data_IF_488407663030
#
_entry.id   IF_488407663030
#
_cell.length_a   1.000
_cell.length_b   1.000
_cell.length_c   1.000
_cell.angle_alpha   90.00
_cell.angle_beta   90.00
_cell.angle_gamma   90.00
#
_symmetry.space_group_name_H-M   'P 1'
#
loop_
_entity.id
_entity.type
_entity.pdbx_description
1 polymer ?
#
# COMPACT_ATOMS: atom_id res chain seq x y z
N UNK A 1 10.20 -15.98 -4.27
CA UNK A 1 9.67 -14.68 -3.99
C UNK A 1 8.08 -14.78 -4.26
N UNK A 2 8.11 -14.64 -5.97
CA UNK A 2 6.38 -14.32 -6.62
C UNK A 2 5.56 -15.28 -6.52
N UNK A 3 6.48 -16.84 -6.27
CA UNK A 3 5.38 -17.94 -5.82
C UNK A 3 4.77 -17.75 -4.06
N UNK A 4 5.65 -17.28 -3.20
CA UNK A 4 5.11 -16.77 -1.53
C UNK A 4 3.84 -16.01 -2.00
N UNK A 5 4.26 -14.49 -2.77
CA UNK A 5 2.95 -13.73 -2.70
C UNK A 5 1.89 -14.00 -3.37
N UNK A 6 2.15 -14.73 -4.67
CA UNK A 6 1.06 -15.33 -5.22
C UNK A 6 0.16 -16.15 -4.39
N UNK A 7 0.85 -17.19 -3.91
CA UNK A 7 0.25 -17.80 -2.75
C UNK A 7 -0.85 -17.44 -1.60
N UNK A 8 -0.02 -15.99 -1.36
CA UNK A 8 -0.82 -15.05 0.03
C UNK A 8 -1.63 -14.44 -0.61
N UNK A 9 -1.86 -13.85 -1.96
CA UNK A 9 -2.97 -13.58 -3.06
C UNK A 9 -4.05 -14.29 -3.34
N UNK A 10 -3.63 -15.49 -3.75
CA UNK A 10 -4.58 -16.94 -3.90
C UNK A 10 -4.87 -17.28 -2.83
N UNK A 11 -5.01 -17.27 -1.46
CA UNK A 11 -5.32 -17.23 0.29
C UNK A 11 -6.58 -16.47 0.51
N UNK A 12 -5.82 -14.94 -0.03
CA UNK A 12 -6.58 -13.60 0.82
C UNK A 12 -8.04 -13.71 -0.94
N UNK A 13 -7.99 -14.07 -1.62
CA UNK A 13 -8.89 -14.08 -2.26
C UNK A 13 -9.73 -15.74 -2.09
N UNK A 14 -9.59 -16.45 -2.07
CA UNK A 14 -10.31 -17.18 -1.65
C UNK A 14 -10.90 -16.71 -0.19
N UNK A 15 -10.24 -16.71 0.62
CA UNK A 15 -10.96 -16.06 1.73
C UNK A 15 -11.77 -14.92 1.85
N UNK A 16 -11.48 -13.50 1.25
CA UNK A 16 -12.52 -12.95 0.56
C UNK A 16 -13.46 -13.09 0.25
N UNK A 17 -13.32 -13.63 -0.47
CA UNK A 17 -14.61 -14.17 -1.98
C UNK A 17 -14.89 -12.78 -3.26
N UNK A 18 -13.73 -12.00 -2.81
CA UNK A 18 -13.41 -10.71 -3.45
C UNK A 18 -12.50 -11.09 -4.69
N UNK A 19 -12.56 -10.24 -5.94
CA UNK A 19 -11.54 -9.99 -6.56
C UNK A 19 -10.34 -8.81 -5.55
N UNK A 20 -8.91 -9.70 -5.77
CA UNK A 20 -7.96 -9.24 -5.49
C UNK A 20 -6.38 -8.64 -6.36
N UNK A 21 -6.21 -7.57 -6.65
CA UNK A 21 -5.10 -7.18 -7.17
C UNK A 21 -3.79 -8.15 -7.65
N UNK A 22 -3.26 -8.15 -8.65
CA UNK A 22 -2.35 -8.59 -8.60
C UNK A 22 -1.10 -7.47 -8.09
N UNK A 23 0.50 -8.74 -7.84
CA UNK A 23 1.26 -7.77 -6.82
C UNK A 23 2.32 -7.19 -8.58
N UNK A 24 3.08 -6.08 -8.82
CA UNK A 24 3.74 -5.07 -9.36
C UNK A 24 4.38 -6.09 -9.70
N UNK A 25 5.11 -6.85 -11.19
CA UNK A 25 5.72 -7.40 -11.40
C UNK A 25 6.99 -7.16 -11.84
N UNK A 26 7.69 -5.38 -10.83
CA UNK A 26 8.52 -5.06 -10.54
C UNK A 26 9.06 -5.55 -9.39
N UNK A 27 8.72 -6.39 -8.49
CA UNK A 27 8.69 -6.82 -7.20
C UNK A 27 10.18 -7.60 -6.64
N UNK A 28 10.78 -7.36 -6.10
CA UNK A 28 11.97 -7.78 -5.90
C UNK A 28 11.66 -8.58 -4.95
N UNK A 29 13.13 -9.34 -3.79
CA UNK A 29 13.63 -10.12 -2.73
C UNK A 29 14.01 -8.44 -2.04
N UNK A 30 14.57 -7.79 -2.73
CA UNK A 30 15.19 -6.50 -2.16
C UNK A 30 14.04 -4.96 -1.51
N UNK A 31 12.61 -5.45 -1.46
CA UNK A 31 12.01 -5.04 -1.17
C UNK A 31 12.09 -4.23 0.80
N UNK A 32 12.44 -2.69 0.63
CA UNK A 32 12.73 -2.54 2.51
C UNK A 32 11.28 -2.14 2.94
N UNK A 33 10.48 -1.63 1.57
CA UNK A 33 9.50 -0.49 2.14
C UNK A 33 8.11 -0.82 2.12
N UNK A 34 7.28 -0.86 2.65
CA UNK A 34 5.91 -1.24 2.30
C UNK A 34 5.05 -0.10 2.11
N UNK A 35 4.78 0.79 0.67
CA UNK A 35 3.97 1.84 0.77
C UNK A 35 2.91 1.53 0.44
N UNK A 36 1.50 2.21 1.33
CA UNK A 36 0.29 1.19 1.66
C UNK A 36 -0.91 1.80 1.66
N UNK A 37 -1.41 2.10 0.48
CA UNK A 37 -2.67 2.93 0.05
C UNK A 37 -3.76 2.09 1.01
N UNK A 38 -4.79 2.98 0.55
CA UNK A 38 -6.27 2.74 1.29
C UNK A 38 -6.60 1.50 -0.06
N UNK A 39 -7.44 1.48 -0.23
CA UNK A 39 -7.71 0.39 -1.51
C UNK A 39 -7.63 0.42 -3.08
N UNK A 40 -7.78 -0.66 -4.06
CA UNK A 40 -7.53 -0.45 -5.33
C UNK A 40 -8.60 0.47 -6.50
N UNK A 41 -8.09 1.67 -6.74
CA UNK A 41 -8.46 2.64 -7.20
C UNK A 41 -9.47 2.46 -8.77
N UNK A 42 -10.69 2.47 -8.47
CA UNK A 42 -11.06 2.52 -10.31
C UNK A 42 -10.22 2.98 -11.62
N UNK A 43 -9.32 3.83 -11.50
CA UNK A 43 -8.80 3.78 -12.49
C UNK A 43 -7.69 3.55 -12.74
N UNK A 44 -7.18 3.00 -11.85
CA UNK A 44 -5.84 2.61 -11.51
C UNK A 44 -5.87 1.09 -11.34
N UNK A 45 -5.33 0.18 -10.09
CA UNK A 45 -5.47 -0.89 -9.78
C UNK A 45 -6.57 -1.74 -10.33
N UNK A 46 -7.95 -0.84 -10.37
CA UNK A 46 -8.74 -2.16 -10.40
C UNK A 46 -9.18 -1.99 -11.76
N UNK A 47 -8.87 -1.09 -12.93
CA UNK A 47 -8.50 -1.21 -14.21
C UNK A 47 -7.48 -2.07 -14.48
N UNK A 48 -6.32 -2.10 -14.29
CA UNK A 48 -5.12 -2.63 -14.59
C UNK A 48 -5.35 -3.82 -13.93
N UNK A 49 -5.99 -4.44 -13.13
CA UNK A 49 -5.69 -5.86 -12.57
C UNK A 49 -4.43 -5.33 -11.31
N UNK A 50 -3.59 -4.60 -11.36
CA UNK A 50 -2.36 -5.03 -10.55
C UNK A 50 -2.13 -3.51 -9.87
N UNK A 51 -1.23 -3.66 -8.54
CA UNK A 51 -1.21 -2.38 -7.86
C UNK A 51 0.11 -2.04 -8.14
N UNK A 52 0.25 -1.21 -9.50
CA UNK A 52 1.64 -0.74 -10.08
C UNK A 52 1.77 0.75 -10.03
N UNK A 53 2.90 1.52 -9.77
CA UNK A 53 3.04 2.74 -10.07
C UNK A 53 3.19 3.10 -11.59
N UNK A 54 2.94 2.41 -12.53
CA UNK A 54 3.15 2.47 -13.55
C UNK A 54 1.68 2.65 -14.05
N UNK A 55 0.39 2.61 -13.24
CA UNK A 55 -0.90 2.60 -13.34
C UNK A 55 -1.02 4.36 -14.34
N UNK A 56 -1.95 4.08 -15.38
CA UNK A 56 -2.30 5.32 -15.71
C UNK A 56 -3.55 5.94 -14.98
N UNK A 57 -2.74 6.46 -13.94
CA UNK A 57 -3.99 7.28 -12.97
C UNK A 57 -2.93 8.30 -12.15
N UNK A 58 -3.13 9.29 -11.34
CA UNK A 58 -2.62 10.90 -10.47
C UNK A 58 -1.93 10.54 -9.41
N UNK A 59 -2.94 8.91 -8.54
CA UNK A 59 -2.17 8.03 -7.17
C UNK A 59 -0.63 7.88 -8.11
N UNK A 60 -0.85 7.01 -8.96
CA UNK A 60 0.72 6.39 -9.81
C UNK A 60 1.69 7.22 -10.19
N UNK A 61 1.34 8.28 -10.79
CA UNK A 61 2.11 8.90 -10.93
C UNK A 61 2.75 10.05 -10.20
N UNK A 62 2.20 10.57 -9.20
CA UNK A 62 2.45 11.10 -7.90
C UNK A 62 3.39 10.24 -6.80
N UNK A 63 3.16 9.25 -6.99
CA UNK A 63 4.42 7.94 -6.14
C UNK A 63 5.47 7.99 -7.04
N UNK A 64 5.43 7.64 -8.36
CA UNK A 64 6.14 7.93 -9.46
C UNK A 64 7.29 8.96 -9.57
N UNK A 65 6.75 10.03 -9.51
CA UNK A 65 7.31 11.18 -9.48
C UNK A 65 8.02 11.39 -8.31
N UNK A 66 7.61 11.12 -6.94
CA UNK A 66 8.79 10.87 -5.64
C UNK A 66 9.71 10.45 -5.74
N UNK A 67 9.32 8.79 -6.15
CA UNK A 67 11.12 8.13 -6.00
C UNK A 67 11.87 8.67 -6.93
N UNK A 68 11.32 8.73 -7.98
CA UNK A 68 12.85 9.84 -8.77
C UNK A 68 13.33 11.02 -8.19
N UNK A 69 12.34 12.04 -7.83
CA UNK A 69 13.17 13.02 -7.22
C UNK A 69 13.76 12.59 -5.97
N UNK A 70 13.81 11.49 -5.12
CA UNK A 70 14.24 11.53 -4.05
C UNK A 70 15.32 10.56 -4.11
N UNK A 71 15.58 9.61 -5.60
CA UNK A 71 16.44 8.79 -6.69
C UNK A 71 16.40 7.15 -5.11
N UNK A 72 14.91 7.24 -4.94
CA UNK A 72 14.66 5.87 -4.35
C UNK A 72 14.81 4.59 -5.21
N UNK A 73 15.21 3.64 -5.44
CA UNK A 73 15.03 2.63 -5.89
C UNK A 73 13.76 2.06 -6.19
N UNK A 74 12.87 1.70 -6.96
CA UNK A 74 11.62 1.07 -7.11
C UNK A 74 11.69 -0.13 -7.03
N UNK A 75 12.64 -0.79 -6.98
CA UNK A 75 12.88 -2.44 -6.66
C UNK A 75 12.93 -2.33 -5.03
N UNK A 76 13.20 -1.37 -4.05
CA UNK A 76 13.16 -1.54 -2.83
C UNK A 76 11.48 -1.53 -1.99
N UNK A 77 10.62 -1.08 -3.22
CA UNK A 77 9.40 -0.56 -2.76
C UNK A 77 8.70 -1.22 -3.58
N UNK A 78 7.76 -1.58 -2.43
CA UNK A 78 6.24 -2.96 -2.88
C UNK A 78 5.22 -1.94 -2.54
N UNK A 79 4.19 -1.27 -3.52
CA UNK A 79 2.91 -0.74 -3.40
C UNK A 79 1.65 -1.72 -3.11
N UNK A 80 0.97 -1.62 -2.28
CA UNK A 80 -0.33 -2.50 -2.15
C UNK A 80 -1.29 -1.53 -1.31
N UNK A 81 -2.26 -2.29 -0.63
CA UNK A 81 -3.67 -1.39 -0.29
C UNK A 81 -3.57 -2.33 1.12
N UNK A 82 -4.33 -1.40 2.18
CA UNK A 82 -4.49 -2.17 3.39
C UNK A 82 -5.65 -2.39 3.17
N UNK A 83 -6.55 -2.19 2.63
CA UNK A 83 -8.11 -3.04 2.07
C UNK A 83 -7.73 -3.59 0.68
N UNK A 84 -7.24 -4.35 0.59
CA UNK A 84 -7.08 -5.22 -0.81
C UNK A 84 -8.12 -5.97 -1.84
N UNK A 85 -8.93 -5.61 -1.47
CA UNK A 85 -10.44 -5.87 -2.64
C UNK A 85 -11.05 -4.80 -2.96
N UNK A 86 -11.25 -5.26 -4.52
CA UNK A 86 -12.14 -4.56 -5.12
C UNK A 86 -13.42 -4.46 -4.04
N UNK A 87 -14.44 -2.86 -4.87
CA UNK A 87 -15.52 -2.93 -4.21
C UNK A 87 -15.69 -3.01 -3.37
N UNK A 88 -14.89 -2.30 -1.78
CA UNK A 88 -15.29 -2.54 -0.41
C UNK A 88 -16.00 -0.96 -0.43
N UNK A 89 -16.69 -0.31 0.98
CA UNK A 89 -17.33 0.79 0.99
C UNK A 89 -16.62 1.25 2.22
N UNK A 90 -15.48 1.55 2.38
CA UNK A 90 -14.76 1.99 3.26
C UNK A 90 -15.46 3.08 4.21
N UNK A 91 -16.19 3.81 4.38
CA UNK A 91 -17.16 4.01 5.28
C UNK A 91 -17.79 3.20 6.85
N UNK A 92 -17.90 1.90 5.37
CA UNK A 92 -19.33 1.42 6.35
C UNK A 92 -18.30 0.11 6.85
N UNK A 93 -17.00 0.01 6.45
CA UNK A 93 -16.13 -0.84 7.70
C UNK A 93 -16.01 -1.44 9.08
N UNK A 94 -16.96 -2.53 9.06
CA UNK A 94 -16.91 -2.67 11.03
C UNK A 94 -15.77 -2.95 11.32
N UNK A 95 -15.60 -3.23 12.54
CA UNK A 95 -14.41 -3.03 13.18
C UNK A 95 -13.89 -4.61 12.91
N UNK A 96 -14.62 -5.39 13.03
CA UNK A 96 -14.18 -6.99 12.89
C UNK A 96 -13.58 -6.96 11.29
N UNK A 97 -14.02 -6.08 10.43
CA UNK A 97 -13.71 -6.61 9.05
C UNK A 97 -12.02 -5.62 8.81
N UNK A 98 -11.57 -4.17 9.76
CA UNK A 98 -11.12 -3.27 10.07
C UNK A 98 -9.67 -4.65 10.85
N UNK A 99 -10.10 -5.07 11.65
CA UNK A 99 -8.86 -6.43 12.11
C UNK A 99 -8.85 -7.36 11.42
N UNK A 100 -9.75 -7.84 10.41
CA UNK A 100 -9.22 -8.98 9.57
C UNK A 100 -8.20 -8.37 8.47
N UNK A 101 -8.41 -7.09 7.97
CA UNK A 101 -7.37 -6.45 6.97
C UNK A 101 -6.41 -5.73 7.87
N UNK A 102 -6.12 -5.94 9.25
CA UNK A 102 -4.78 -5.28 9.66
C UNK A 102 -4.21 -6.70 9.42
N UNK A 103 -4.47 -7.90 9.73
CA UNK A 103 -3.95 -8.70 10.11
C UNK A 103 -3.43 -9.92 8.99
N UNK A 104 -4.61 -9.67 7.67
CA UNK A 104 -3.93 -9.75 6.24
C UNK A 104 -2.56 -8.70 5.78
N UNK A 105 -2.94 -7.27 6.13
CA UNK A 105 -1.48 -6.80 6.00
C UNK A 105 -0.46 -6.96 6.57
N UNK A 106 -0.12 -7.55 8.10
CA UNK A 106 0.74 -8.48 9.10
C UNK A 106 1.08 -9.34 8.11
N UNK A 107 0.15 -10.21 8.20
CA UNK A 107 0.65 -12.15 6.78
C UNK A 107 1.81 -11.35 6.03
N UNK A 108 1.24 -10.11 5.17
CA UNK A 108 2.24 -9.93 4.04
C UNK A 108 3.81 -9.28 4.16
N UNK A 109 3.46 -8.36 5.76
CA UNK A 109 4.62 -7.68 6.03
C UNK A 109 5.55 -9.07 6.68
N UNK A 110 4.96 -10.07 6.69
CA UNK A 110 6.15 -11.43 7.59
C UNK A 110 6.71 -11.87 6.63
N UNK A 111 6.16 -12.08 5.03
CA UNK A 111 6.47 -12.73 4.06
C UNK A 111 7.36 -11.83 3.20
N UNK A 112 8.14 -10.29 3.72
CA UNK A 112 8.95 -9.54 3.23
C UNK A 112 10.55 -9.70 4.18
N UNK A 113 10.79 -10.41 3.86
CA UNK A 113 12.22 -10.72 5.30
C UNK A 113 13.30 -9.09 5.54
N UNK A 114 13.38 -8.64 4.38
CA UNK A 114 14.16 -7.20 4.51
C UNK A 114 13.08 -5.82 4.62
N UNK A 115 11.68 -6.12 4.76
CA UNK A 115 10.89 -5.20 5.36
C UNK A 115 11.27 -4.32 6.38
N UNK A 116 11.61 -3.40 6.40
CA UNK A 116 12.28 -2.16 7.12
C UNK A 116 11.12 -1.08 7.57
N UNK A 117 10.36 -0.98 6.75
CA UNK A 117 9.33 0.64 7.03
C UNK A 117 8.04 0.13 6.42
N UNK A 118 6.74 0.55 6.94
CA UNK A 118 5.63 0.92 6.32
C UNK A 118 5.61 2.50 6.26
N UNK A 119 4.67 2.87 5.15
CA UNK A 119 4.42 4.31 4.59
C UNK A 119 3.03 3.75 4.60
N UNK A 120 2.30 4.28 5.75
CA UNK A 120 0.86 4.71 5.74
C UNK A 120 0.32 6.06 4.79
N UNK A 121 -0.31 5.84 3.52
CA UNK A 121 -0.99 6.53 2.85
C UNK A 121 -2.57 7.28 2.52
N UNK A 122 -2.82 8.04 3.64
CA UNK A 122 -4.26 8.51 3.64
C UNK A 122 -4.68 7.96 4.90
N UNK A 123 -6.17 8.59 5.08
CA UNK A 123 -6.35 8.29 6.24
C UNK A 123 -7.54 6.84 6.59
N UNK A 124 -7.59 6.12 6.00
CA UNK A 124 -8.40 5.04 5.69
C UNK A 124 -7.52 4.21 6.00
N UNK A 125 -6.01 4.01 5.19
CA UNK A 125 -4.76 3.24 5.71
C UNK A 125 -4.66 3.75 7.02
N UNK A 126 -4.97 4.87 7.47
CA UNK A 126 -4.39 5.25 9.17
C UNK A 126 -5.00 4.42 9.92
N UNK A 127 -6.79 4.63 9.91
CA UNK A 127 -7.52 3.77 10.95
C UNK A 127 -7.61 2.40 10.76
N UNK A 128 -7.23 1.80 9.73
CA UNK A 128 -6.37 0.36 9.68
C UNK A 128 -5.47 0.05 10.51
N UNK A 129 -4.12 1.02 10.48
CA UNK A 129 -3.21 0.52 11.39
C UNK A 129 -3.68 0.76 12.82
N UNK A 130 -4.38 1.35 13.50
CA UNK A 130 -4.71 1.08 14.84
C UNK A 130 -4.87 -0.37 15.31
N UNK A 131 -4.91 -1.46 14.48
CA UNK A 131 -5.32 -2.77 14.94
C UNK A 131 -4.34 -3.48 14.15
N UNK A 132 -3.39 -2.80 13.33
CA UNK A 132 -1.90 -3.39 13.06
C UNK A 132 -1.07 -4.19 13.87
N UNK A 133 -1.01 -5.55 13.99
CA UNK A 133 -0.34 -6.12 15.31
C UNK A 133 0.91 -5.89 15.24
N UNK A 134 1.58 -5.48 14.08
CA UNK A 134 3.22 -5.04 14.32
C UNK A 134 3.96 -5.57 14.32
N UNK A 135 4.00 -7.14 14.33
CA UNK A 135 5.41 -8.28 14.69
C UNK A 135 6.48 -8.04 14.38
N UNK A 136 6.91 -7.46 13.79
CA UNK A 136 8.29 -7.49 12.43
C UNK A 136 8.73 -6.01 12.30
N UNK A 137 7.55 -5.23 12.11
CA UNK A 137 8.24 -3.85 11.25
C UNK A 137 8.25 -3.04 12.54
N UNK A 138 9.53 -2.50 12.65
CA UNK A 138 9.80 -1.45 13.84
C UNK A 138 9.42 -0.19 13.36
N UNK A 139 8.87 0.62 12.19
CA UNK A 139 8.77 1.52 11.86
C UNK A 139 7.64 1.67 11.03
N UNK A 140 6.63 2.65 11.31
CA UNK A 140 5.41 3.20 10.77
C UNK A 140 5.57 4.36 10.17
N UNK A 141 5.53 5.08 9.16
CA UNK A 141 5.35 6.53 9.04
C UNK A 141 3.94 6.90 8.57
N UNK A 142 3.90 8.22 8.37
CA UNK A 142 2.13 8.47 7.94
C UNK A 142 2.03 9.57 7.35
N UNK A 143 1.59 9.63 5.75
CA UNK A 143 1.82 10.21 5.17
C UNK A 143 0.26 10.62 4.26
N UNK A 144 0.22 12.00 3.79
CA UNK A 144 -1.37 12.06 2.76
C UNK A 144 -1.23 10.91 2.17
N UNK A 145 -2.15 11.04 1.50
CA UNK A 145 -3.02 9.77 0.39
C UNK A 145 -2.35 11.34 -0.96
N UNK A 146 -1.57 10.27 -1.98
CA UNK A 146 -0.91 10.75 -2.93
C UNK A 146 -1.81 10.91 -4.46
N UNK A 147 -3.11 11.22 -3.78
CA UNK A 147 -4.66 11.34 -5.07
C UNK A 147 -4.32 13.03 -5.37
N UNK A 148 -4.79 13.25 -6.39
CA UNK A 148 -5.24 14.82 -6.81
C UNK A 148 -5.60 15.45 -5.92
N UNK A 149 -7.01 14.89 -5.35
CA UNK A 149 -8.07 15.47 -4.17
C UNK A 149 -7.07 16.02 -3.11
N UNK A 150 -6.21 15.14 -2.71
CA UNK A 150 -5.47 15.14 -1.43
C UNK A 150 -4.32 15.80 -1.80
N UNK A 151 -3.55 16.27 -2.58
CA UNK A 151 -2.90 16.90 -2.88
C UNK A 151 -3.37 18.68 -3.58
N UNK A 152 -4.44 18.95 -3.90
CA UNK A 152 -4.63 19.76 -3.65
C UNK A 152 -5.30 20.93 -2.00
N UNK A 153 -5.18 20.12 -1.08
CA UNK A 153 -5.03 20.32 0.50
C UNK A 153 -3.51 21.22 0.48
N UNK A 154 -3.61 22.28 0.65
CA UNK A 154 -2.27 22.87 0.78
C UNK A 154 -1.67 22.23 2.35
N UNK A 155 -0.36 21.94 1.52
CA UNK A 155 0.85 21.61 2.67
C UNK A 155 0.78 20.46 2.73
N UNK A 156 -0.32 19.32 2.23
CA UNK A 156 0.05 17.61 2.12
C UNK A 156 0.85 17.05 0.61
N UNK A 157 1.20 18.40 -0.06
CA UNK A 157 2.48 17.66 -1.19
C UNK A 157 4.04 17.60 -0.17
N UNK A 158 3.58 18.48 0.63
CA UNK A 158 5.26 19.05 1.57
C UNK A 158 5.10 17.75 2.73
N UNK A 159 4.33 17.75 2.92
CA UNK A 159 3.88 16.32 4.34
C UNK A 159 4.42 15.48 3.55
N UNK A 160 3.62 14.89 2.26
CA UNK A 160 3.75 13.44 1.63
C UNK A 160 5.65 13.52 1.12
N UNK A 161 5.52 14.50 0.64
CA UNK A 161 7.64 14.59 0.58
C UNK A 161 8.35 14.01 1.89
N UNK A 162 7.75 15.14 2.53
CA UNK A 162 9.08 15.12 3.93
C UNK A 162 8.82 13.54 4.52
N UNK A 163 7.79 13.08 4.76
CA UNK A 163 7.57 11.87 4.97
C UNK A 163 8.36 10.98 4.16
N UNK A 164 8.52 10.79 2.53
CA UNK A 164 9.57 9.98 1.63
C UNK A 164 10.62 10.38 2.30
N UNK A 165 11.30 11.56 2.57
CA UNK A 165 12.41 12.04 2.62
C UNK A 165 12.93 11.43 4.06
N UNK A 166 12.41 10.48 4.71
CA UNK A 166 13.06 10.01 6.10
C UNK A 166 12.79 8.52 5.86
N UNK A 167 12.75 7.96 4.68
CA UNK A 167 13.69 6.90 4.29
C UNK A 167 14.65 6.12 3.72
N UNK A 168 15.35 7.42 3.84
CA UNK A 168 17.45 7.67 3.81
C UNK A 168 17.81 7.45 5.21
#
# INVERSE_FOLDING_TARGET
>A
MDNILNNYRKKLKNETKKKIPLFDKLFTHKVKILAVLQDPGKSGAEKSGTCSIDNNDPTAFKQKEILIKLKIDRKEVLFWNFYASYGLELNNLKLKQKIFWANKLNDLANLMPNLALIISLGNYSWDGFKYFPNDKVTRILFAPHPSRRSMNIQGNEKRLLSTWQKVK
#
